data_IF_890283706849
#
_entry.id   IF_890283706849
#
_cell.length_a   1.000
_cell.length_b   1.000
_cell.length_c   1.000
_cell.angle_alpha   90.00
_cell.angle_beta   90.00
_cell.angle_gamma   90.00
#
_symmetry.space_group_name_H-M   'P 1'
#
loop_
_entity.id
_entity.type
_entity.pdbx_description
1 polymer ?
#
# COMPACT_ATOMS: atom_id res chain seq x y z
N UNK A 1 8.99 -30.63 -15.84
CA UNK A 1 8.71 -29.19 -16.42
C UNK A 1 9.20 -27.71 -15.62
N UNK A 2 10.26 -27.37 -15.60
CA UNK A 2 10.50 -25.96 -14.64
C UNK A 2 9.29 -24.84 -15.24
N UNK A 3 8.33 -24.90 -14.38
CA UNK A 3 7.13 -23.86 -14.64
C UNK A 3 7.28 -22.70 -14.05
N UNK A 4 7.24 -21.15 -14.96
CA UNK A 4 7.77 -19.69 -14.62
C UNK A 4 6.14 -19.32 -14.30
N UNK A 5 6.46 -18.40 -12.74
CA UNK A 5 5.63 -17.44 -12.64
C UNK A 5 5.62 -16.05 -13.17
N UNK A 6 5.22 -15.57 -14.16
CA UNK A 6 5.31 -14.54 -15.19
C UNK A 6 7.00 -14.55 -15.74
N UNK A 7 7.82 -15.74 -16.02
CA UNK A 7 8.75 -15.90 -16.48
C UNK A 7 9.66 -16.22 -15.56
N UNK A 8 9.99 -15.94 -14.14
CA UNK A 8 10.28 -16.18 -12.83
C UNK A 8 10.61 -17.90 -12.42
N UNK A 9 11.57 -18.24 -12.02
CA UNK A 9 11.39 -19.31 -11.05
C UNK A 9 12.72 -19.27 -10.25
N UNK A 10 12.33 -20.07 -8.71
CA UNK A 10 13.90 -19.75 -7.90
C UNK A 10 14.46 -18.57 -7.32
N UNK A 11 15.31 -18.31 -6.93
CA UNK A 11 16.14 -17.46 -6.13
C UNK A 11 15.25 -15.82 -6.91
N UNK A 12 15.17 -15.79 -7.66
CA UNK A 12 15.04 -14.79 -8.84
C UNK A 12 13.13 -14.84 -8.73
N UNK A 13 12.65 -15.60 -8.33
CA UNK A 13 11.07 -15.44 -7.94
C UNK A 13 11.02 -14.90 -6.56
N UNK A 14 11.46 -15.51 -5.97
CA UNK A 14 11.87 -15.24 -4.51
C UNK A 14 12.41 -13.29 -3.87
N UNK A 15 13.38 -13.42 -4.84
CA UNK A 15 13.44 -11.71 -5.25
C UNK A 15 12.44 -10.58 -5.37
N UNK A 16 11.60 -11.20 -6.58
CA UNK A 16 11.02 -10.47 -7.18
C UNK A 16 9.52 -10.29 -6.16
N UNK A 17 9.11 -11.53 -5.16
CA UNK A 17 7.80 -11.54 -4.32
C UNK A 17 8.52 -10.49 -3.10
N UNK A 18 9.64 -10.77 -2.73
CA UNK A 18 10.70 -9.43 -1.73
C UNK A 18 10.55 -8.40 -2.35
N UNK A 19 10.47 -8.30 -3.71
CA UNK A 19 10.73 -6.47 -4.02
C UNK A 19 9.45 -5.90 -4.28
N UNK A 20 8.48 -6.61 -4.51
CA UNK A 20 7.02 -6.33 -4.43
C UNK A 20 6.63 -6.05 -3.29
N UNK A 21 6.91 -7.35 -2.64
CA UNK A 21 6.55 -6.97 -0.62
C UNK A 21 7.03 -5.47 0.16
N UNK A 22 8.12 -5.52 -0.43
CA UNK A 22 9.16 -4.11 -0.02
C UNK A 22 8.23 -3.14 -0.77
N UNK A 23 7.95 -3.35 -2.24
CA UNK A 23 7.29 -1.88 -2.77
C UNK A 23 5.85 -1.69 -1.76
N UNK A 24 5.26 -2.56 -1.66
CA UNK A 24 3.99 -2.34 -0.80
C UNK A 24 4.45 -1.51 0.66
N UNK A 25 5.29 -2.15 1.37
CA UNK A 25 5.84 -1.68 2.46
C UNK A 25 6.71 -0.12 2.42
N UNK A 26 7.01 0.15 1.28
CA UNK A 26 7.24 1.84 1.08
C UNK A 26 5.56 2.16 0.91
N UNK A 27 5.14 1.77 0.16
CA UNK A 27 3.28 2.36 0.04
C UNK A 27 3.20 2.87 1.10
N UNK A 28 2.87 1.86 2.17
CA UNK A 28 2.67 2.12 3.32
C UNK A 28 3.68 3.25 4.46
N UNK A 29 5.06 3.16 4.66
CA UNK A 29 5.41 4.31 4.92
C UNK A 29 5.54 5.79 3.77
N UNK A 30 5.23 5.92 2.86
CA UNK A 30 4.63 7.18 1.87
C UNK A 30 3.31 7.37 2.58
N UNK A 31 2.25 6.93 2.51
CA UNK A 31 1.08 6.93 3.00
C UNK A 31 0.71 7.65 4.56
N UNK A 32 1.86 7.41 5.06
CA UNK A 32 1.60 7.65 6.94
C UNK A 32 2.59 9.18 6.87
N UNK A 33 3.71 9.50 5.76
CA UNK A 33 4.57 10.61 5.57
C UNK A 33 3.76 11.80 4.86
N UNK A 34 2.61 11.76 3.77
CA UNK A 34 2.23 12.70 3.00
C UNK A 34 1.59 13.85 3.48
N UNK A 35 0.88 12.87 4.12
CA UNK A 35 -0.34 14.05 4.97
C UNK A 35 0.27 15.18 6.04
N UNK A 36 1.69 14.82 6.11
CA UNK A 36 2.17 16.09 7.12
C UNK A 36 3.14 17.13 5.75
N UNK A 37 3.28 17.30 4.37
CA UNK A 37 3.51 17.51 3.40
C UNK A 37 2.64 18.14 3.14
N UNK A 38 1.51 17.56 2.62
CA UNK A 38 0.04 18.30 2.20
C UNK A 38 -0.58 18.93 2.77
N UNK A 39 -0.86 18.66 4.44
CA UNK A 39 -1.50 20.02 5.03
C UNK A 39 -1.19 21.41 5.40
N UNK A 40 0.40 21.66 5.25
CA UNK A 40 0.79 22.98 5.50
C UNK A 40 0.52 23.30 3.97
N UNK A 41 0.14 22.86 2.68
CA UNK A 41 0.25 23.83 1.52
C UNK A 41 -0.55 24.48 1.31
N UNK A 42 -0.60 26.10 1.17
CA UNK A 42 -2.02 27.03 0.68
C UNK A 42 -2.89 25.79 -0.14
N UNK A 43 -2.42 25.49 -1.70
CA UNK A 43 -3.22 25.15 -2.38
C UNK A 43 -4.71 23.91 -1.63
N UNK A 44 -3.46 23.13 -0.92
CA UNK A 44 -5.00 22.44 -0.14
C UNK A 44 -5.74 22.93 0.98
N UNK A 45 -5.12 24.21 1.62
CA UNK A 45 -5.88 24.88 2.65
C UNK A 45 -7.25 25.65 1.87
N UNK A 46 -6.86 26.14 0.11
CA UNK A 46 -7.97 27.03 0.04
C UNK A 46 -9.10 25.81 -0.98
N UNK A 47 -9.14 24.53 -0.96
CA UNK A 47 -9.62 23.53 -1.42
C UNK A 47 -10.60 23.24 0.23
N UNK A 48 -10.01 23.05 0.72
CA UNK A 48 -10.59 22.57 2.56
C UNK A 48 -10.39 23.70 3.48
N UNK A 49 -10.81 24.43 3.07
CA UNK A 49 -10.52 26.01 4.07
C UNK A 49 -10.79 25.65 5.78
N UNK A 50 -11.68 24.54 5.84
CA UNK A 50 -12.02 23.75 7.01
C UNK A 50 -10.86 23.38 7.93
N UNK A 51 -9.94 22.75 7.36
CA UNK A 51 -8.56 21.87 8.23
C UNK A 51 -7.65 22.79 8.68
N UNK A 52 -7.85 23.96 7.82
CA UNK A 52 -6.71 24.77 8.74
C UNK A 52 -7.71 26.06 9.90
N UNK A 53 -8.80 26.06 9.46
CA UNK A 53 -9.57 26.84 10.83
C UNK A 53 -9.71 26.45 12.40
N UNK A 54 -10.42 24.71 11.81
CA UNK A 54 -10.55 23.92 13.22
C UNK A 54 -9.65 23.00 13.33
N UNK A 55 -8.71 22.78 14.36
CA UNK A 55 -8.15 21.50 14.75
C UNK A 55 -8.55 20.41 15.15
N UNK A 56 -10.02 20.30 15.36
CA UNK A 56 -10.51 18.91 15.51
C UNK A 56 -10.59 18.11 13.71
N UNK A 57 -11.14 19.12 13.04
CA UNK A 57 -11.48 18.75 11.49
C UNK A 57 -10.19 18.02 10.64
N UNK A 58 -8.96 18.97 11.23
CA UNK A 58 -7.70 18.43 10.80
C UNK A 58 -7.34 16.65 11.30
N UNK A 59 -7.68 16.44 12.48
CA UNK A 59 -7.05 15.59 13.24
C UNK A 59 -8.13 14.33 12.81
N UNK A 60 -9.21 14.99 12.51
CA UNK A 60 -10.26 13.90 11.84
C UNK A 60 -9.73 13.47 10.38
N UNK A 61 -9.70 14.87 9.36
CA UNK A 61 -8.51 14.37 8.55
C UNK A 61 -7.89 13.34 8.54
N UNK A 62 -6.73 13.73 9.25
CA UNK A 62 -5.55 12.76 9.15
C UNK A 62 -6.52 10.85 9.91
N UNK A 63 -6.71 11.07 10.79
CA UNK A 63 -6.86 10.06 11.34
C UNK A 63 -8.22 8.97 10.90
N UNK A 64 -9.01 9.51 10.31
CA UNK A 64 -9.91 8.85 9.68
C UNK A 64 -9.60 7.83 8.55
N UNK A 65 -8.51 7.78 8.16
CA UNK A 65 -7.46 7.15 7.04
C UNK A 65 -7.26 5.59 8.33
N UNK A 66 -6.62 5.70 9.75
CA UNK A 66 -6.30 4.58 10.59
C UNK A 66 -7.79 4.22 10.63
N UNK A 67 -8.83 4.70 10.61
CA UNK A 67 -10.07 3.85 11.46
C UNK A 67 -10.53 2.87 9.54
N UNK A 68 -10.42 3.34 8.74
CA UNK A 68 -9.62 2.73 7.05
C UNK A 68 -9.10 1.16 7.65
N UNK A 69 -8.14 1.87 8.09
CA UNK A 69 -6.83 0.74 8.06
C UNK A 69 -7.31 0.12 9.18
N UNK A 70 -8.21 0.23 10.28
CA UNK A 70 -8.21 -0.41 11.29
C UNK A 70 -9.85 -1.68 10.93
N UNK A 71 -10.54 -1.22 10.05
CA UNK A 71 -11.79 -1.83 9.17
C UNK A 71 -11.15 -3.09 8.62
N UNK A 72 -10.11 -2.32 7.49
CA UNK A 72 -9.56 -3.30 6.61
C UNK A 72 -8.87 -4.56 7.09
N UNK A 73 -8.00 -4.21 8.15
CA UNK A 73 -7.30 -5.53 8.86
C UNK A 73 -8.15 -6.54 9.76
N UNK A 74 -9.70 -5.55 10.48
CA UNK A 74 -9.90 -6.71 10.77
C UNK A 74 -11.06 -7.68 9.79
N UNK A 75 -11.61 -6.85 8.77
CA UNK A 75 -12.32 -7.67 7.63
C UNK A 75 -11.31 -8.72 7.12
N UNK A 76 -9.97 -9.28 7.41
CA UNK A 76 -9.24 -10.25 7.30
C UNK A 76 -9.31 -11.35 8.29
N UNK A 77 -9.84 -11.64 9.09
CA UNK A 77 -10.20 -12.19 10.64
C UNK A 77 -11.67 -13.41 9.87
N UNK A 78 -12.54 -13.07 8.52
CA UNK A 78 -13.28 -13.60 8.05
C UNK A 78 -12.88 -13.88 6.18
N UNK A 79 -12.31 -12.48 5.89
CA UNK A 79 -11.90 -12.65 4.17
C UNK A 79 -10.89 -13.41 4.32
N UNK A 80 -9.70 -13.68 4.83
CA UNK A 80 -7.98 -13.72 4.77
C UNK A 80 -8.07 -14.96 4.34
N UNK A 81 -9.06 -16.34 4.87
CA UNK A 81 -8.35 -17.51 4.51
C UNK A 81 -9.30 -17.94 3.68
N UNK A 82 -10.42 -17.46 2.73
CA UNK A 82 -11.42 -17.66 2.01
C UNK A 82 -10.86 -16.96 0.53
N UNK A 83 -10.21 -15.29 0.56
CA UNK A 83 -9.62 -15.23 -0.33
C UNK A 83 -8.38 -15.44 -1.37
N UNK A 84 -7.49 -16.06 0.20
CA UNK A 84 -5.90 -15.95 0.06
C UNK A 84 -4.92 -15.13 0.09
N UNK A 85 -3.80 -14.87 0.37
CA UNK A 85 -2.96 -13.93 0.31
C UNK A 85 -2.95 -12.44 -0.97
N UNK A 86 -2.50 -13.75 -2.05
CA UNK A 86 -2.04 -13.18 -2.97
C UNK A 86 -3.52 -11.86 -3.77
N UNK A 87 -4.70 -13.04 -3.58
CA UNK A 87 -6.12 -11.98 -3.72
C UNK A 87 -6.39 -10.78 -2.80
N UNK A 88 -5.72 -10.83 -1.42
CA UNK A 88 -6.24 -10.08 -0.67
C UNK A 88 -5.52 -9.11 -0.86
N UNK A 89 -3.77 -8.98 -1.13
CA UNK A 89 -2.91 -7.57 -1.60
C UNK A 89 -3.62 -7.73 -2.51
N UNK A 90 -4.15 -7.88 -3.71
CA UNK A 90 -4.35 -7.49 -5.41
C UNK A 90 -5.67 -6.48 -4.53
N UNK A 91 -6.63 -7.31 -3.84
CA UNK A 91 -7.87 -6.30 -3.56
C UNK A 91 -7.27 -5.08 -2.82
N UNK A 92 -6.40 -4.90 -1.52
CA UNK A 92 -5.90 -4.06 -0.60
C UNK A 92 -5.49 -2.85 -2.01
N UNK A 93 -4.40 -2.98 -2.75
CA UNK A 93 -4.19 -2.00 -3.73
C UNK A 93 -5.17 -1.59 -4.52
N UNK A 94 -6.06 -2.66 -5.41
CA UNK A 94 -7.26 -1.59 -5.66
C UNK A 94 -7.89 -0.82 -4.97
N UNK A 95 -8.29 -0.97 -3.54
CA UNK A 95 -9.17 -0.20 -2.84
C UNK A 95 -8.32 1.30 -2.34
N UNK A 96 -6.58 1.04 -2.44
CA UNK A 96 -5.87 2.33 -2.25
C UNK A 96 -5.96 2.92 -3.65
N UNK A 97 -5.60 2.58 -4.99
CA UNK A 97 -5.60 3.21 -6.15
C UNK A 97 -7.26 3.84 -6.16
N UNK A 98 -8.48 3.34 -5.97
CA UNK A 98 -9.38 4.44 -6.00
C UNK A 98 -9.73 5.10 -4.99
N UNK A 99 -9.29 4.59 -3.64
CA UNK A 99 -9.06 5.76 -2.61
C UNK A 99 -8.57 7.44 -3.03
N UNK A 100 -6.98 6.86 -3.25
CA UNK A 100 -5.78 7.73 -3.62
C UNK A 100 -6.70 8.68 -4.98
N UNK A 101 -7.33 8.10 -5.72
CA UNK A 101 -8.10 8.39 -7.02
C UNK A 101 -9.06 9.74 -6.29
N UNK A 102 -9.69 9.42 -5.85
CA UNK A 102 -10.67 10.26 -4.95
C UNK A 102 -10.37 11.21 -4.19
N UNK A 103 -9.43 11.04 -3.22
CA UNK A 103 -8.48 11.91 -3.06
C UNK A 103 -7.47 13.14 -3.84
N UNK A 104 -6.92 12.61 -5.08
CA UNK A 104 -6.53 13.27 -5.70
C UNK A 104 -7.18 14.22 -7.01
N UNK A 105 -8.25 13.69 -6.79
CA UNK A 105 -9.57 14.02 -7.43
C UNK A 105 -10.33 15.32 -6.44
N UNK A 106 -10.21 15.59 -5.27
CA UNK A 106 -11.32 15.89 -4.46
C UNK A 106 -11.62 17.58 -4.76
N UNK A 107 -12.33 17.72 -4.44
CA UNK A 107 -12.96 19.51 -4.59
C UNK A 107 -13.46 20.03 -3.40
N UNK A 108 -13.60 18.89 -2.60
CA UNK A 108 -14.08 19.66 -1.23
C UNK A 108 -13.84 18.19 -0.21
N UNK A 109 -13.77 18.70 1.41
CA UNK A 109 -13.59 18.33 2.09
C UNK A 109 -14.49 16.63 2.14
N UNK A 110 -15.80 16.35 2.13
CA UNK A 110 -16.34 14.99 2.22
C UNK A 110 -15.85 14.35 1.45
N UNK A 111 -15.54 14.43 -0.13
CA UNK A 111 -14.90 13.31 -0.91
C UNK A 111 -13.35 12.86 -0.23
N UNK A 112 -12.47 14.11 0.28
CA UNK A 112 -11.30 13.61 0.48
C UNK A 112 -11.31 13.10 1.70
N UNK A 113 -12.45 13.03 2.63
CA UNK A 113 -12.24 12.01 3.87
C UNK A 113 -12.99 10.57 3.75
N UNK A 114 -13.86 10.44 2.63
CA UNK A 114 -14.50 9.27 2.06
C UNK A 114 -13.17 8.66 1.45
N UNK A 115 -12.04 9.06 0.48
CA UNK A 115 -11.16 8.69 -0.22
C UNK A 115 -9.96 8.09 0.77
N UNK A 116 -9.99 9.16 1.60
CA UNK A 116 -9.37 8.28 2.84
C UNK A 116 -9.46 7.07 3.71
N UNK A 117 -10.68 7.14 3.77
CA UNK A 117 -11.37 5.35 4.32
C UNK A 117 -11.22 4.50 3.22
N UNK A 118 -11.76 4.22 2.27
CA UNK A 118 -11.37 3.68 1.19
C UNK A 118 -10.42 3.36 1.07
N UNK A 119 -8.89 4.09 1.42
CA UNK A 119 -7.68 3.99 0.55
C UNK A 119 -7.18 3.26 1.90
N UNK A 120 -7.46 3.84 3.12
CA UNK A 120 -7.05 3.08 4.68
C UNK A 120 -7.46 1.57 4.23
N UNK A 121 -9.11 1.83 4.57
CA UNK A 121 -9.82 0.29 4.43
C UNK A 121 -8.50 -0.94 3.44
N UNK A 122 -7.92 -0.52 1.93
CA UNK A 122 -6.71 -0.99 1.65
C UNK A 122 -5.77 -1.11 2.11
N UNK A 123 -5.33 -0.30 2.15
CA UNK A 123 -3.62 -0.05 3.03
C UNK A 123 -3.72 -1.44 4.62
N UNK A 124 -5.02 -1.39 5.15
CA UNK A 124 -4.93 -1.90 6.03
C UNK A 124 -5.33 -3.71 6.07
N UNK A 125 -5.79 -4.05 4.83
CA UNK A 125 -5.52 -5.59 4.19
C UNK A 125 -4.44 -5.47 3.72
N UNK A 126 -3.38 -4.78 3.14
CA UNK A 126 -2.28 -4.66 2.48
C UNK A 126 -1.21 -5.19 3.82
N UNK A 127 -1.07 -4.71 5.07
CA UNK A 127 -0.29 -4.42 5.72
C UNK A 127 -0.22 -5.54 6.66
N UNK A 128 -1.72 -6.19 7.22
CA UNK A 128 -2.08 -7.42 7.65
C UNK A 128 -1.36 -8.47 6.71
N UNK A 129 -1.69 -8.60 5.21
CA UNK A 129 -1.59 -9.60 4.26
C UNK A 129 -0.20 -10.22 3.65
N UNK A 130 0.99 -8.47 3.81
CA UNK A 130 1.90 -8.84 3.22
C UNK A 130 2.95 -9.84 3.89
N UNK A 131 3.02 -9.16 4.73
CA UNK A 131 4.32 -10.03 5.55
C UNK A 131 3.99 -11.77 6.04
N UNK A 132 3.00 -11.48 6.21
CA UNK A 132 3.10 -13.35 6.34
C UNK A 132 3.09 -13.79 4.84
N UNK A 133 2.51 -13.52 3.94
CA UNK A 133 2.71 -13.59 2.55
C UNK A 133 4.01 -14.19 2.00
N UNK A 134 4.79 -12.86 2.31
CA UNK A 134 6.45 -12.92 2.21
C UNK A 134 7.36 -13.80 3.19
N UNK A 135 6.27 -14.13 4.28
CA UNK A 135 7.24 -15.58 5.15
C UNK A 135 6.66 -16.82 4.93
N UNK A 136 5.94 -16.78 4.17
CA UNK A 136 5.21 -18.03 3.68
C UNK A 136 6.04 -18.55 2.26
N UNK A 137 6.18 -17.86 1.65
CA UNK A 137 6.88 -17.77 0.18
C UNK A 137 8.50 -17.91 0.51
N UNK A 138 8.87 -17.10 1.32
CA UNK A 138 10.60 -17.50 1.90
C UNK A 138 10.98 -18.27 2.15
N UNK A 139 12.01 -19.06 2.07
CA UNK A 139 13.01 -19.74 2.96
C UNK A 139 13.30 -19.42 4.40
N UNK A 140 13.31 -20.69 4.80
CA UNK A 140 13.45 -20.80 6.48
C UNK A 140 14.12 -20.07 7.34
N UNK A 141 15.62 -19.73 6.06
CA UNK A 141 16.78 -18.82 6.86
C UNK A 141 17.06 -17.80 5.90
N UNK A 142 15.95 -17.33 5.27
CA UNK A 142 16.17 -15.55 4.64
C UNK A 142 14.58 -14.42 5.60
N UNK A 143 14.01 -15.23 6.24
CA UNK A 143 12.18 -15.06 6.69
C UNK A 143 12.52 -13.57 7.50
N UNK A 144 13.38 -13.52 8.15
CA UNK A 144 13.95 -12.54 9.26
C UNK A 144 14.82 -11.35 8.47
N UNK A 145 15.42 -11.72 7.16
CA UNK A 145 16.10 -10.47 6.35
C UNK A 145 14.94 -9.89 5.66
N UNK A 146 13.82 -10.71 5.30
CA UNK A 146 12.84 -9.98 4.33
C UNK A 146 12.09 -8.89 5.32
N UNK A 147 11.78 -9.34 6.38
CA UNK A 147 10.85 -8.91 7.56
C UNK A 147 11.47 -7.59 7.82
N UNK A 148 12.97 -7.77 8.18
CA UNK A 148 13.44 -6.13 8.43
C UNK A 148 14.12 -5.58 7.33
N UNK A 149 13.87 -5.81 6.26
CA UNK A 149 13.60 -5.32 4.83
C UNK A 149 12.33 -4.66 4.34
N UNK A 150 11.31 -5.33 4.81
CA UNK A 150 10.07 -4.42 4.55
C UNK A 150 9.87 -3.00 5.78
N UNK A 151 10.52 -3.16 7.34
CA UNK A 151 10.72 -2.19 8.33
C UNK A 151 10.97 -1.12 7.83
N UNK A 152 12.33 -1.30 7.07
CA UNK A 152 13.51 -0.35 6.12
C UNK A 152 12.81 0.25 5.53
N UNK A 153 12.29 -0.49 4.48
CA UNK A 153 11.80 0.29 3.06
C UNK A 153 10.43 1.20 3.60
N UNK A 154 9.44 0.96 4.80
CA UNK A 154 8.85 1.67 5.07
C UNK A 154 9.45 2.91 5.76
N UNK A 155 10.41 3.18 6.56
CA UNK A 155 11.05 4.41 7.17
C UNK A 155 11.69 5.21 5.75
N UNK A 156 11.58 4.52 4.96
CA UNK A 156 12.21 5.34 3.52
C UNK A 156 11.29 5.51 2.75
N UNK A 157 10.18 5.09 2.65
CA UNK A 157 9.05 5.59 2.55
C UNK A 157 8.78 6.83 3.38
N UNK A 158 8.23 6.95 4.31
CA UNK A 158 8.26 7.86 5.30
C UNK A 158 9.12 9.00 4.62
N UNK A 159 10.42 9.11 4.90
CA UNK A 159 11.45 9.99 4.53
C UNK A 159 11.47 10.54 3.01
N UNK A 160 10.76 9.76 2.07
CA UNK A 160 11.08 10.01 0.45
C UNK A 160 9.51 10.66 0.30
N UNK A 161 8.12 10.63 1.57
CA UNK A 161 7.11 11.26 1.26
C UNK A 161 7.07 12.63 1.58
N UNK A 162 7.73 13.17 2.37
CA UNK A 162 8.72 13.99 2.74
C UNK A 162 9.66 15.53 2.05
N UNK A 163 10.39 14.53 1.62
CA UNK A 163 10.76 15.06 0.34
C UNK A 163 10.00 15.58 -1.24
N UNK A 164 9.55 14.41 -1.24
CA UNK A 164 8.54 14.18 -2.32
C UNK A 164 7.63 15.71 -1.95
N UNK A 165 7.15 15.89 -0.69
CA UNK A 165 6.67 17.10 -0.09
C UNK A 165 7.17 18.64 -0.19
N UNK A 166 8.46 18.29 -0.04
CA UNK A 166 9.27 19.33 -0.37
C UNK A 166 9.88 19.88 -1.86
N UNK A 167 9.78 19.19 -2.31
CA UNK A 167 10.35 19.03 -4.09
C UNK A 167 8.80 19.79 -4.59
N UNK A 168 7.82 19.61 -4.66
CA UNK A 168 6.46 19.79 -4.82
C UNK A 168 6.21 21.48 -4.41
N UNK A 169 6.69 21.43 -3.19
CA UNK A 169 6.15 22.99 -2.85
C UNK A 169 7.78 23.85 -3.13
N UNK A 170 8.84 23.55 -3.35
CA UNK A 170 9.68 24.46 -4.20
C UNK A 170 9.64 24.39 -5.33
N UNK A 171 9.31 23.07 -6.05
CA UNK A 171 9.79 23.10 -7.49
C UNK A 171 8.11 23.65 -8.36
N UNK A 172 7.01 23.62 -7.91
CA UNK A 172 6.22 24.02 -8.44
C UNK A 172 5.59 25.31 -8.17
N UNK A 173 5.47 25.32 -6.41
CA UNK A 173 4.98 26.39 -5.99
C UNK A 173 3.87 25.87 -5.12
N UNK A 174 3.26 26.43 -3.60
CA UNK A 174 2.39 26.38 -2.98
C UNK A 174 0.99 26.52 -3.32
N UNK A 175 1.03 27.42 -4.36
CA UNK A 175 -0.42 28.15 -4.91
C UNK A 175 -0.88 27.32 -6.09
N UNK A 176 -0.52 26.28 -6.83
CA UNK A 176 -0.74 25.74 -7.44
C UNK A 176 -1.33 24.11 -6.94
N UNK A 177 -2.79 23.91 -7.66
CA UNK A 177 -3.53 23.03 -7.26
C UNK A 177 -2.58 21.46 -7.55
N UNK A 178 -1.97 21.17 -8.49
CA UNK A 178 -1.52 20.47 -8.72
C UNK A 178 -0.15 19.81 -7.90
N UNK A 179 0.58 20.93 -6.65
CA UNK A 179 1.25 20.62 -5.95
C UNK A 179 0.80 19.16 -5.14
N UNK A 180 -0.29 19.66 -4.13
CA UNK A 180 -0.98 18.78 -3.15
C UNK A 180 -1.54 17.33 -4.00
N UNK A 181 -2.22 17.59 -5.41
CA UNK A 181 -3.17 16.53 -5.70
C UNK A 181 -1.76 15.62 -6.51
N UNK A 182 -0.93 16.16 -6.72
CA UNK A 182 0.74 15.15 -7.75
C UNK A 182 1.23 14.45 -6.28
N UNK A 183 0.93 15.05 -4.89
CA UNK A 183 1.70 14.21 -3.78
C UNK A 183 0.96 12.68 -3.73
N UNK A 184 -0.62 13.08 -4.04
CA UNK A 184 -1.22 11.77 -3.32
C UNK A 184 -1.22 11.10 -5.11
N UNK A 185 -1.57 11.31 -5.82
CA UNK A 185 -1.00 10.77 -7.46
C UNK A 185 0.05 10.05 -7.17
N UNK A 186 0.89 9.90 -6.51
CA UNK A 186 2.22 9.74 -6.44
C UNK A 186 1.93 7.67 -5.78
N UNK A 187 1.68 8.09 -4.71
CA UNK A 187 0.81 6.99 -4.10
C UNK A 187 0.27 5.94 -4.91
N UNK A 188 -1.05 6.51 -5.78
CA UNK A 188 -1.31 5.49 -6.54
C UNK A 188 -0.57 5.36 -7.95
N UNK A 189 0.26 5.98 -8.49
CA UNK A 189 1.47 4.96 -9.38
C UNK A 189 2.28 4.50 -8.71
N UNK A 190 2.62 4.15 -7.37
CA UNK A 190 3.04 3.14 -6.63
C UNK A 190 2.38 1.79 -6.43
N UNK A 191 0.87 2.46 -5.91
CA UNK A 191 -0.21 1.47 -5.73
C UNK A 191 0.03 0.44 -6.88
N UNK A 192 -0.10 0.77 -8.51
CA UNK A 192 -0.35 0.43 -9.54
C UNK A 192 0.25 -0.52 -9.80
N UNK A 193 2.02 0.32 -9.91
CA UNK A 193 3.26 -0.81 -9.42
C UNK A 193 3.05 -2.05 -9.13
N UNK A 194 2.69 -2.07 -7.56
CA UNK A 194 2.63 -3.22 -7.10
C UNK A 194 1.63 -4.10 -7.76
N UNK A 195 -0.24 -3.79 -7.91
CA UNK A 195 -1.00 -4.10 -8.06
C UNK A 195 -1.05 -4.76 -9.26
N UNK A 196 -0.20 -4.23 -10.28
CA UNK A 196 0.22 -5.15 -11.88
C UNK A 196 1.41 -6.17 -11.27
N UNK A 197 2.36 -5.82 -10.56
CA UNK A 197 3.76 -6.39 -9.76
C UNK A 197 2.75 -8.18 -9.74
N UNK A 198 2.04 -7.87 -7.99
CA UNK A 198 1.18 -8.85 -7.60
C UNK A 198 0.47 -10.06 -8.47
N UNK A 199 -0.05 -9.35 -9.15
CA UNK A 199 -1.14 -9.81 -10.27
C UNK A 199 0.20 -11.18 -10.83
N UNK A 200 1.37 -11.09 -11.21
CA UNK A 200 1.88 -11.90 -12.04
C UNK A 200 2.94 -13.14 -10.83
N UNK A 201 2.93 -12.78 -9.25
CA UNK A 201 3.05 -13.76 -8.63
C UNK A 201 2.35 -14.62 -8.02
N UNK A 202 2.63 -15.86 -7.25
CA UNK A 202 2.24 -16.77 -6.94
C UNK A 202 1.48 -16.47 -5.59
N UNK A 203 0.42 -17.56 -5.35
CA UNK A 203 -0.55 -17.52 -4.13
C UNK A 203 1.00 -18.66 -3.15
N UNK A 204 0.15 -18.60 -1.40
CA UNK A 204 1.00 -18.65 -0.52
C UNK A 204 1.01 -19.76 -0.79
N UNK A 205 2.11 -21.45 -0.44
CA UNK A 205 1.87 -22.16 -0.52
C UNK A 205 1.11 -22.77 0.95
N UNK A 206 1.18 -22.35 1.84
CA UNK A 206 0.68 -22.65 2.72
C UNK A 206 -0.94 -22.88 2.59
N UNK A 207 -1.83 -21.53 1.77
CA UNK A 207 -2.53 -21.46 1.75
C UNK A 207 -3.46 -22.19 0.68
N UNK A 208 -2.15 -22.76 -0.36
CA UNK A 208 -2.46 -23.93 -1.23
C UNK A 208 -2.91 -25.21 -0.62
N UNK A 209 -2.07 -25.75 0.07
CA UNK A 209 -2.33 -26.55 1.18
C UNK A 209 -3.33 -26.47 1.67
N UNK A 210 -3.75 -25.77 2.40
CA UNK A 210 -4.99 -25.87 3.59
C UNK A 210 -6.04 -25.58 2.63
N UNK A 211 -6.43 -25.45 1.30
CA UNK A 211 -7.14 -25.84 0.85
C UNK A 211 -7.56 -26.49 -0.55
N UNK A 212 -6.37 -27.88 -0.28
CA UNK A 212 -5.79 -28.82 -0.78
C UNK A 212 -5.66 -29.03 -2.60
N UNK A 213 -5.14 -27.78 -2.70
CA UNK A 213 -4.55 -27.73 -3.93
C UNK A 213 -2.63 -27.94 -3.88
N UNK A 214 -2.51 -29.24 -3.75
CA UNK A 214 -1.49 -30.17 -3.55
C UNK A 214 -0.51 -29.82 -4.34
N UNK A 215 -0.70 -30.03 -5.64
CA UNK A 215 0.45 -29.71 -6.86
C UNK A 215 0.80 -28.16 -7.38
N UNK A 216 -0.15 -27.46 -7.40
CA UNK A 216 0.15 -26.25 -6.53
C UNK A 216 1.16 -25.69 -5.87
N UNK A 217 1.09 -26.07 -4.46
CA UNK A 217 1.99 -25.69 -3.23
C UNK A 217 3.10 -26.60 -3.49
N UNK A 218 2.87 -27.73 -4.09
CA UNK A 218 4.54 -28.60 -4.57
C UNK A 218 5.10 -27.56 -5.52
N UNK A 219 4.69 -26.90 -6.44
CA UNK A 219 5.21 -25.97 -7.72
C UNK A 219 5.55 -24.88 -7.41
N UNK A 220 5.17 -24.16 -5.89
CA UNK A 220 5.65 -23.02 -5.55
C UNK A 220 6.70 -23.15 -4.34
N UNK A 221 6.81 -24.19 -3.90
CA UNK A 221 7.90 -24.75 -3.07
C UNK A 221 9.36 -25.33 -3.60
N UNK A 222 9.11 -25.58 -5.16
CA UNK A 222 9.67 -26.38 -5.86
C UNK A 222 10.25 -25.40 -6.85
N UNK A 223 9.67 -24.46 -7.02
CA UNK A 223 10.29 -22.89 -7.77
C UNK A 223 11.22 -22.48 -7.26
#
# INVERSE_FOLDING_TARGET
MIHTFGGLTGDRLNTAIAFFAGCSFFLFGYDMGYMGSVLTQRSFIETMPSTATNPNIQGISVGIFEIGCLLGALSLLEIGDRLGRRKTVLLGQALILIGGLLQAAAFGLPQFLVGRVVAGVGLGLDVATVPPWQSECAKPKSRGYFVMMEGALCSLGVMTSFWVGYAFLKGVGDEHQISWRMIVGIQCIIAAIVFVGVFFLPESPRWLLKHGYKEDAYYVLSA
#
